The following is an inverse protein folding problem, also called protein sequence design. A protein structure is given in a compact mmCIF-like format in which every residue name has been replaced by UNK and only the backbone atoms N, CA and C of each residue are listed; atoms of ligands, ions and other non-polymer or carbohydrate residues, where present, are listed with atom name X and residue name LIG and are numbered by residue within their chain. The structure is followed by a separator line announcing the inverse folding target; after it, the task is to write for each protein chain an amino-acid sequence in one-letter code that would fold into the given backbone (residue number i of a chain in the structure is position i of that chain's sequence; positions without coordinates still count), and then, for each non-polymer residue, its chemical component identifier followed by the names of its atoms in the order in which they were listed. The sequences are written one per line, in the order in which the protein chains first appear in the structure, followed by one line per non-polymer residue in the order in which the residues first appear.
data_IF_148288934651
#
_entry.id   IF_148288934651
#
_cell.length_a   1.000
_cell.length_b   1.000
_cell.length_c   1.000
_cell.angle_alpha   90.00
_cell.angle_beta   90.00
_cell.angle_gamma   90.00
#
_symmetry.space_group_name_H-M   'P 1'
#
loop_
_entity.id
_entity.type
_entity.pdbx_description
1 polymer ?
#
# COMPACT_ATOMS: atom_id res chain seq x y z
N UNK A 1 8.62 24.59 -4.18
CA UNK A 1 8.94 25.89 -5.12
C UNK A 1 10.30 26.37 -3.84
N UNK A 2 11.58 26.39 -5.01
CA UNK A 2 13.09 26.45 -4.23
C UNK A 2 12.76 28.15 -4.37
N UNK A 3 13.38 28.84 -3.39
CA UNK A 3 13.43 30.62 -3.51
C UNK A 3 14.29 30.87 -4.53
N UNK A 4 14.43 31.47 -5.46
CA UNK A 4 14.77 31.75 -6.40
C UNK A 4 16.26 32.56 -6.07
N UNK A 5 17.44 32.46 -5.03
CA UNK A 5 18.25 32.64 -4.59
C UNK A 5 19.44 31.46 -5.25
N UNK A 6 20.65 32.49 -6.13
CA UNK A 6 21.56 31.40 -6.51
C UNK A 6 22.37 31.01 -5.13
N UNK A 7 22.48 29.32 -5.74
CA UNK A 7 23.15 28.75 -4.92
C UNK A 7 24.39 29.06 -4.85
N UNK A 8 25.84 30.16 -4.64
CA UNK A 8 27.20 30.60 -3.77
C UNK A 8 28.09 30.35 -4.88
N UNK A 9 27.93 31.14 -6.50
CA UNK A 9 28.90 30.85 -6.94
C UNK A 9 28.47 32.02 -8.31
N UNK A 10 29.82 32.99 -8.58
CA UNK A 10 29.55 33.67 -9.56
C UNK A 10 30.11 33.16 -11.14
N UNK A 11 30.61 32.24 -10.82
CA UNK A 11 30.45 31.28 -12.43
C UNK A 11 29.81 30.19 -12.72
N UNK A 12 29.62 29.84 -13.98
CA UNK A 12 28.98 28.52 -13.95
C UNK A 12 29.31 27.54 -13.94
N UNK A 13 29.13 26.61 -13.13
CA UNK A 13 30.02 24.94 -12.97
C UNK A 13 29.62 23.89 -13.79
N UNK A 14 30.54 23.51 -14.65
CA UNK A 14 29.80 22.29 -15.61
C UNK A 14 29.38 21.18 -14.87
N UNK A 15 28.32 21.05 -14.73
CA UNK A 15 27.08 19.94 -14.09
C UNK A 15 27.19 18.95 -14.91
N UNK A 16 27.72 17.59 -15.18
CA UNK A 16 27.62 16.59 -15.93
C UNK A 16 26.74 16.09 -15.23
N UNK A 17 25.17 15.77 -15.68
CA UNK A 17 24.26 15.07 -15.80
C UNK A 17 24.42 13.66 -15.86
N UNK A 18 24.50 12.64 -14.99
CA UNK A 18 24.73 11.64 -15.39
C UNK A 18 23.43 10.93 -16.20
N UNK A 19 23.96 10.27 -17.03
CA UNK A 19 22.88 9.23 -18.02
C UNK A 19 21.94 8.47 -16.80
N UNK A 20 20.33 8.63 -16.31
CA UNK A 20 19.71 8.07 -15.64
C UNK A 20 20.06 6.89 -16.39
N UNK A 21 20.66 5.97 -14.95
CA UNK A 21 20.81 4.73 -14.58
C UNK A 21 19.87 3.91 -15.19
N UNK A 22 18.87 3.08 -15.90
CA UNK A 22 18.35 2.68 -15.66
C UNK A 22 18.07 1.78 -14.63
N UNK A 23 16.95 1.87 -13.33
CA UNK A 23 17.03 1.46 -12.01
C UNK A 23 17.39 -0.28 -12.51
N UNK A 24 18.09 -1.23 -11.69
CA UNK A 24 18.50 -2.45 -11.97
C UNK A 24 17.21 -3.10 -11.05
N UNK A 25 16.46 -3.82 -12.16
CA UNK A 25 15.32 -4.12 -11.95
C UNK A 25 15.48 -5.09 -11.03
N UNK A 26 15.57 -5.32 -9.11
CA UNK A 26 15.28 -5.72 -9.03
C UNK A 26 13.70 -6.42 -8.49
N UNK A 27 13.57 -7.82 -8.72
CA UNK A 27 12.56 -8.46 -8.21
C UNK A 27 12.13 -8.17 -6.78
N UNK A 28 12.01 -7.41 -6.32
CA UNK A 28 12.41 -6.79 -4.88
C UNK A 28 10.70 -7.22 -4.41
N UNK A 29 10.81 -8.30 -3.65
CA UNK A 29 9.62 -8.96 -3.28
C UNK A 29 9.15 -8.07 -2.21
N UNK A 30 7.78 -7.46 -2.57
CA UNK A 30 7.30 -6.59 -1.21
C UNK A 30 7.32 -7.33 0.07
N UNK A 31 7.68 -6.36 0.99
CA UNK A 31 7.49 -7.03 1.91
C UNK A 31 6.63 -7.33 2.87
N UNK A 32 5.89 -7.85 3.48
CA UNK A 32 5.03 -8.81 4.30
C UNK A 32 4.68 -7.57 5.48
N UNK A 33 3.51 -7.39 6.13
CA UNK A 33 2.75 -6.39 6.59
C UNK A 33 3.39 -6.37 8.55
N UNK A 34 4.18 -7.60 8.92
CA UNK A 34 4.77 -7.79 9.96
C UNK A 34 6.20 -7.21 10.10
N UNK A 35 6.87 -7.62 9.18
CA UNK A 35 8.46 -6.86 8.26
C UNK A 35 8.45 -5.75 8.09
N UNK A 36 7.61 -5.23 7.61
CA UNK A 36 7.26 -3.24 7.67
C UNK A 36 7.45 -2.92 8.88
N UNK A 37 6.51 -3.36 9.75
CA UNK A 37 6.77 -2.56 11.08
C UNK A 37 7.36 -3.09 11.96
N UNK A 38 8.08 -4.21 11.72
CA UNK A 38 9.33 -4.70 12.55
C UNK A 38 10.84 -3.88 12.13
N UNK A 39 10.63 -3.36 11.00
CA UNK A 39 11.47 -2.40 10.52
C UNK A 39 11.32 -0.57 10.47
N UNK A 40 9.99 -0.86 10.60
CA UNK A 40 9.02 0.82 11.07
C UNK A 40 9.58 1.23 12.68
N UNK A 41 9.72 0.18 13.67
CA UNK A 41 10.06 -0.01 15.09
C UNK A 41 11.61 0.00 15.31
N UNK A 42 12.29 -0.77 14.40
CA UNK A 42 13.77 -0.52 14.43
C UNK A 42 14.33 0.48 14.16
N UNK A 43 13.65 1.27 12.42
CA UNK A 43 14.37 2.56 12.56
C UNK A 43 14.10 3.68 13.09
N UNK A 44 12.76 3.64 13.01
CA UNK A 44 11.65 5.13 13.57
C UNK A 44 11.58 4.57 15.26
N UNK A 45 11.29 3.65 15.53
CA UNK A 45 11.16 3.59 17.36
C UNK A 45 9.66 3.68 17.45
N UNK A 46 8.97 2.55 17.91
CA UNK A 46 7.83 2.32 18.34
C UNK A 46 6.81 4.00 18.18
N UNK A 47 7.05 5.38 18.50
CA UNK A 47 6.25 6.16 18.33
C UNK A 47 7.09 6.54 17.25
N UNK A 48 7.99 6.60 16.34
CA UNK A 48 8.39 7.71 15.80
C UNK A 48 7.95 7.37 14.26
N UNK A 49 6.17 6.31 13.98
CA UNK A 49 5.47 6.44 12.87
C UNK A 49 4.34 5.61 13.71
N UNK A 50 3.40 6.06 12.60
CA UNK A 50 1.78 5.40 12.93
C UNK A 50 0.97 5.04 11.80
N UNK A 51 0.01 4.02 11.59
CA UNK A 51 -0.66 3.64 10.39
C UNK A 51 -1.81 3.98 10.94
N UNK A 52 -2.60 4.83 10.09
CA UNK A 52 -4.34 4.89 10.50
C UNK A 52 -4.91 4.54 8.97
N UNK A 53 -5.86 3.59 9.21
CA UNK A 53 -7.16 3.49 8.52
C UNK A 53 -8.20 4.51 8.23
N UNK A 54 -7.81 4.78 7.00
CA UNK A 54 -8.64 5.97 6.20
C UNK A 54 -10.49 5.28 5.78
N UNK A 55 -10.36 3.79 5.01
CA UNK A 55 -11.51 3.34 4.84
C UNK A 55 -11.43 2.17 4.52
N UNK A 56 -12.33 1.13 5.61
CA UNK A 56 -12.21 -0.45 5.65
C UNK A 56 -13.72 -0.61 4.81
N UNK A 57 -14.05 -1.65 3.43
CA UNK A 57 -15.32 -1.72 3.27
C UNK A 57 -15.62 -3.66 3.19
N UNK A 58 -16.65 -3.56 3.85
CA UNK A 58 -17.15 -4.68 2.70
C UNK A 58 -17.69 -5.38 1.47
N UNK A 59 -17.51 -5.39 0.56
CA UNK A 59 -17.59 -5.47 -1.06
C UNK A 59 -18.21 -6.53 -0.99
N UNK A 60 -18.36 -7.62 -0.14
CA UNK A 60 -19.34 -8.91 -0.54
C UNK A 60 -20.67 -8.52 -1.06
N UNK A 61 -21.03 -7.65 -0.64
CA UNK A 61 -22.84 -7.05 -1.06
C UNK A 61 -22.86 -6.72 -2.37
N UNK A 62 -22.00 -6.00 -3.12
CA UNK A 62 -21.89 -5.22 -4.53
C UNK A 62 -21.84 -6.51 -5.36
N UNK A 63 -21.31 -7.75 -5.22
CA UNK A 63 -21.31 -8.39 -6.44
C UNK A 63 -22.83 -9.37 -6.54
N UNK A 64 -23.73 -9.40 -5.19
CA UNK A 64 -24.92 -9.45 -5.46
C UNK A 64 -25.82 -8.59 -6.27
N UNK A 65 -25.77 -7.41 -6.43
CA UNK A 65 -26.19 -6.37 -7.23
C UNK A 65 -26.08 -6.39 -8.83
N UNK A 66 -25.06 -6.61 -8.76
CA UNK A 66 -24.04 -6.24 -10.29
C UNK A 66 -24.87 -7.34 -11.27
N UNK A 67 -24.98 -8.84 -10.10
CA UNK A 67 -25.42 -10.23 -10.93
C UNK A 67 -26.89 -10.15 -11.33
N UNK A 68 -27.91 -9.03 -11.14
CA UNK A 68 -29.15 -9.66 -11.43
C UNK A 68 -29.57 -9.00 -12.46
N UNK A 69 -28.76 -8.44 -13.43
CA UNK A 69 -28.52 -8.15 -14.59
C UNK A 69 -28.58 -9.22 -15.73
N UNK A 70 -27.35 -10.20 -15.25
CA UNK A 70 -27.27 -11.51 -15.82
C UNK A 70 -27.34 -12.44 -15.86
N UNK A 71 -28.25 -13.50 -16.64
CA UNK A 71 -28.71 -14.38 -16.78
C UNK A 71 -27.29 -16.06 -16.64
N UNK A 72 -26.28 -15.78 -15.63
CA UNK A 72 -25.53 -17.02 -15.47
C UNK A 72 -25.63 -17.24 -13.96
N UNK A 73 -26.19 -18.67 -13.30
CA UNK A 73 -26.04 -18.94 -11.87
C UNK A 73 -24.71 -19.50 -11.42
N UNK A 74 -24.11 -19.14 -10.37
CA UNK A 74 -23.69 -19.30 -9.74
C UNK A 74 -21.56 -18.79 -9.93
N UNK A 75 -22.08 -17.56 -9.65
CA UNK A 75 -20.38 -17.23 -9.28
C UNK A 75 -20.37 -17.50 -7.87
N UNK A 76 -19.46 -17.68 -6.93
CA UNK A 76 -18.97 -18.27 -6.03
C UNK A 76 -19.16 -17.36 -4.96
N UNK A 77 -19.71 -17.17 -4.23
CA UNK A 77 -19.95 -16.28 -2.84
C UNK A 77 -18.49 -16.28 -2.40
N UNK A 78 -18.22 -14.89 -2.37
CA UNK A 78 -16.62 -14.72 -2.20
C UNK A 78 -17.00 -13.63 -1.02
N UNK A 79 -16.05 -13.47 0.60
CA UNK A 79 -15.54 -12.33 1.02
C UNK A 79 -14.57 -11.80 0.26
N UNK A 80 -15.12 -10.42 0.26
CA UNK A 80 -14.21 -9.29 -0.29
C UNK A 80 -14.02 -8.43 0.35
N UNK A 81 -12.84 -7.98 0.84
CA UNK A 81 -12.11 -6.22 1.52
C UNK A 81 -11.88 -5.31 1.12
N UNK A 82 -11.92 -4.49 0.90
CA UNK A 82 -11.41 -2.83 0.61
C UNK A 82 -10.32 -2.56 1.88
N UNK A 83 -9.42 -2.29 1.61
CA UNK A 83 -9.11 -1.11 2.64
C UNK A 83 -8.03 0.46 2.15
N UNK A 84 -8.11 1.21 3.01
CA UNK A 84 -7.20 2.63 1.97
C UNK A 84 -6.50 2.53 3.66
N UNK A 85 -5.43 2.85 3.59
CA UNK A 85 -4.98 3.61 4.93
C UNK A 85 -4.07 4.71 4.51
N UNK A 86 -3.41 5.22 5.71
CA UNK A 86 -1.87 6.06 5.65
C UNK A 86 -0.78 5.48 6.70
N UNK A 87 0.46 5.10 5.95
CA UNK A 87 1.90 5.43 7.56
C UNK A 87 2.15 6.93 7.50
N UNK A 88 2.02 7.25 8.78
CA UNK A 88 2.81 8.34 8.91
C UNK A 88 4.20 9.04 9.61
N UNK A 89 5.03 9.17 9.20
CA UNK A 89 6.43 9.95 9.98
C UNK A 89 6.09 10.95 10.32
N UNK A 90 5.90 11.24 11.26
CA UNK A 90 5.60 12.99 11.98
C UNK A 90 7.26 13.49 11.73
N UNK A 91 8.19 12.93 12.41
CA UNK A 91 9.58 13.78 11.94
C UNK A 91 9.92 13.83 10.87
N UNK A 92 9.12 13.26 9.92
CA UNK A 92 9.94 12.85 8.16
C UNK A 92 8.98 13.92 7.66
N UNK A 93 7.84 14.37 8.18
CA UNK A 93 6.90 15.21 7.82
C UNK A 93 6.80 13.90 6.69
N UNK A 94 6.36 13.08 6.34
CA UNK A 94 6.34 11.78 5.50
C UNK A 94 4.96 11.29 5.72
N UNK A 95 4.14 11.16 4.57
CA UNK A 95 2.50 10.49 4.76
C UNK A 95 2.82 9.39 3.51
N UNK A 96 2.66 7.88 3.59
CA UNK A 96 2.51 7.02 2.44
C UNK A 96 0.62 6.47 2.62
N UNK A 97 0.55 6.97 1.60
CA UNK A 97 -1.23 6.24 1.55
C UNK A 97 -0.99 4.73 0.82
N UNK A 98 -1.43 3.54 1.45
CA UNK A 98 -1.61 2.34 0.94
C UNK A 98 -3.13 2.04 1.01
N UNK A 99 -3.25 1.15 -0.17
CA UNK A 99 -4.58 0.13 -0.63
C UNK A 99 -4.15 -1.31 -0.82
N UNK A 100 -5.45 -1.81 -0.38
CA UNK A 100 -5.04 -3.45 0.20
C UNK A 100 -6.77 -4.29 -0.23
N UNK A 101 -6.94 -4.97 -0.82
CA UNK A 101 -7.88 -5.76 -1.29
C UNK A 101 -7.29 -7.74 -1.25
N UNK A 102 -8.38 -7.65 0.07
CA UNK A 102 -8.22 -9.38 -0.02
C UNK A 102 -9.79 -10.05 -0.51
N UNK A 103 -9.68 -11.24 -1.14
CA UNK A 103 -11.14 -12.15 -1.63
C UNK A 103 -10.44 -13.19 -1.19
N UNK A 104 -11.04 -14.11 -0.16
CA UNK A 104 -11.60 -15.39 0.15
C UNK A 104 -13.21 -15.86 -0.31
N UNK A 105 -12.76 -17.15 -1.14
CA UNK A 105 -14.06 -17.78 -1.15
C UNK A 105 -14.81 -18.70 -0.35
N UNK A 106 -16.24 -18.63 -0.53
CA UNK A 106 -16.75 -19.40 0.15
C UNK A 106 -17.16 -20.95 -0.24
N UNK A 107 -16.61 -21.55 0.79
CA UNK A 107 -16.94 -23.11 0.18
C UNK A 107 -18.61 -23.13 1.09
N UNK A 108 -19.28 -24.23 -0.38
CA UNK A 108 -20.90 -23.90 -0.06
C UNK A 108 -21.29 -25.02 0.83
N UNK A 109 -20.45 -26.21 1.59
CA UNK A 109 -20.74 -27.12 1.49
C UNK A 109 -20.65 -27.74 3.49
N UNK A 110 -19.60 -27.64 4.37
CA UNK A 110 -19.69 -27.39 5.93
C UNK A 110 -19.15 -26.51 6.45
N UNK A 111 -19.52 -25.22 6.08
CA UNK A 111 -18.68 -24.06 6.81
C UNK A 111 -20.15 -23.45 7.97
N UNK A 112 -19.53 -23.76 9.27
CA UNK A 112 -21.01 -23.33 10.69
C UNK A 112 -20.61 -21.91 10.38
N UNK A 113 -21.15 -21.18 11.39
CA UNK A 113 -21.26 -19.66 11.69
C UNK A 113 -20.18 -19.07 12.03
N UNK A 114 -19.30 -20.18 12.78
CA UNK A 114 -18.16 -19.71 13.57
C UNK A 114 -17.38 -19.59 12.58
N UNK A 115 -17.20 -20.92 11.22
CA UNK A 115 -15.86 -20.73 10.44
C UNK A 115 -16.39 -19.96 9.47
N UNK A 116 -17.20 -18.88 9.08
CA UNK A 116 -17.61 -17.95 7.99
C UNK A 116 -16.76 -16.61 9.30
N UNK A 117 -17.51 -16.58 10.63
CA UNK A 117 -17.17 -15.24 11.26
C UNK A 117 -15.84 -15.32 11.38
N UNK A 118 -14.42 -16.14 11.66
CA UNK A 118 -13.14 -16.45 11.28
C UNK A 118 -12.53 -16.26 10.10
N UNK A 119 -13.64 -16.52 8.77
CA UNK A 119 -13.11 -16.21 7.34
C UNK A 119 -13.14 -14.60 7.08
N UNK A 120 -14.04 -14.05 7.44
CA UNK A 120 -14.56 -12.71 7.66
C UNK A 120 -13.29 -11.62 8.29
N UNK A 121 -12.95 -12.35 9.53
CA UNK A 121 -11.79 -11.91 9.76
C UNK A 121 -10.20 -11.85 9.78
N UNK A 122 -9.95 -13.37 9.06
CA UNK A 122 -8.76 -13.53 8.14
C UNK A 122 -8.89 -12.32 6.87
N UNK A 123 -9.89 -12.55 6.10
CA UNK A 123 -9.56 -12.04 4.95
C UNK A 123 -9.80 -9.91 5.23
N UNK A 124 -10.66 -9.76 6.46
CA UNK A 124 -10.66 -8.11 6.79
C UNK A 124 -8.64 -7.87 7.26
N UNK A 125 -8.11 -9.10 8.17
CA UNK A 125 -6.92 -8.38 8.63
C UNK A 125 -5.81 -8.84 7.46
N UNK A 126 -6.21 -9.71 6.23
CA UNK A 126 -5.60 -9.41 5.23
C UNK A 126 -5.41 -8.37 4.05
N UNK A 127 -7.18 -7.56 4.00
CA UNK A 127 -7.05 -6.42 2.99
C UNK A 127 -6.27 -4.91 3.97
N UNK A 128 -6.21 -5.35 5.32
CA UNK A 128 -5.35 -4.25 6.13
C UNK A 128 -3.96 -4.71 6.03
N UNK A 129 -3.28 -5.90 6.08
CA UNK A 129 -2.19 -5.93 6.07
C UNK A 129 -1.38 -5.46 4.55
N UNK A 130 -2.18 -6.22 3.21
CA UNK A 130 -1.72 -5.45 2.27
C UNK A 130 -1.80 -4.08 1.68
N UNK A 131 -2.98 -3.58 2.62
CA UNK A 131 -2.34 -1.78 2.28
C UNK A 131 -1.51 -0.93 3.47
N UNK A 132 -0.93 -2.12 4.29
CA UNK A 132 0.13 -1.14 5.33
C UNK A 132 1.58 -1.90 3.79
N UNK A 133 1.38 -3.12 3.23
CA UNK A 133 2.52 -3.55 2.56
C UNK A 133 2.67 -2.76 1.83
N UNK A 134 1.21 -2.17 1.24
CA UNK A 134 1.28 -1.38 -0.22
C UNK A 134 1.66 0.11 0.06
N UNK A 135 1.49 0.66 1.28
CA UNK A 135 2.29 2.45 1.90
C UNK A 135 3.83 1.94 2.42
N UNK A 136 4.03 1.12 2.88
CA UNK A 136 5.50 0.41 2.69
C UNK A 136 6.44 0.56 2.03
N UNK A 137 5.54 0.12 0.33
CA UNK A 137 6.84 -0.14 -0.49
C UNK A 137 6.78 1.40 -1.24
N UNK A 138 6.16 2.28 -0.88
CA UNK A 138 6.38 3.71 -1.20
C UNK A 138 7.14 4.60 -0.97
N UNK A 139 7.80 4.01 0.33
CA UNK A 139 8.68 4.70 1.48
C UNK A 139 10.59 4.35 0.57
N UNK A 140 10.92 5.15 0.35
CA UNK A 140 12.42 4.76 0.65
C UNK A 140 13.13 5.19 1.76
N UNK A 141 13.80 4.25 2.39
CA UNK A 141 14.76 4.76 4.11
C UNK A 141 15.80 4.72 3.59
N UNK A 142 16.79 5.54 3.62
CA UNK A 142 18.33 5.60 3.40
C UNK A 142 19.41 5.83 5.08
N UNK A 143 19.87 4.92 5.48
CA UNK A 143 20.39 4.96 6.52
C UNK A 143 22.07 4.78 6.10
N UNK A 144 21.99 6.09 6.79
CA UNK A 144 23.99 6.25 6.80
C UNK A 144 24.77 5.57 7.91
N UNK A 145 26.49 5.35 7.93
CA UNK A 145 26.76 4.57 8.43
C UNK A 145 26.65 5.60 9.88
N UNK A 146 26.72 6.94 10.19
CA UNK A 146 26.85 7.79 11.33
C UNK A 146 24.89 7.20 12.42
N UNK A 147 24.24 6.33 11.58
CA UNK A 147 22.74 6.52 12.09
C UNK A 147 22.09 7.25 11.54
N UNK A 148 22.36 8.19 11.05
CA UNK A 148 21.39 9.07 10.47
C UNK A 148 20.08 8.50 9.72
N UNK A 149 19.14 9.11 9.34
CA UNK A 149 18.08 8.60 8.41
C UNK A 149 17.84 9.46 7.50
N UNK A 150 17.44 9.02 6.38
CA UNK A 150 16.33 10.13 5.67
C UNK A 150 15.38 8.98 4.92
N UNK A 151 14.22 9.62 4.74
CA UNK A 151 13.20 9.43 4.16
C UNK A 151 12.29 9.58 2.94
N UNK A 152 12.23 8.63 1.94
CA UNK A 152 11.85 9.79 0.80
C UNK A 152 10.30 9.21 0.41
N UNK A 153 9.47 9.76 0.10
CA UNK A 153 8.17 8.80 -0.77
C UNK A 153 8.31 8.69 -1.68
N UNK A 154 8.25 7.31 -2.65
CA UNK A 154 8.30 7.76 -3.90
C UNK A 154 6.75 6.85 -4.05
N UNK A 155 5.86 7.45 -4.86
CA UNK A 155 4.71 6.75 -5.80
C UNK A 155 5.26 5.56 -6.40
N UNK A 156 5.00 4.69 -6.73
CA UNK A 156 5.10 3.19 -7.39
C UNK A 156 4.52 3.97 -8.99
N UNK A 157 5.71 3.96 -9.69
CA UNK A 157 5.40 4.10 -10.96
C UNK A 157 4.58 2.73 -11.60
N UNK A 158 3.06 2.38 -11.64
CA UNK A 158 2.46 1.08 -11.48
C UNK A 158 3.23 0.51 -12.42
N UNK A 159 2.73 -1.54 -11.66
CA UNK A 159 3.00 -2.08 -12.31
C UNK A 159 1.12 -2.59 -12.87
N UNK A 160 0.93 -1.46 -14.01
CA UNK A 160 -0.71 -1.19 -14.27
C UNK A 160 -0.80 -2.97 -14.74
N UNK A 161 -2.05 -3.94 -13.97
CA UNK A 161 -2.79 -4.56 -14.35
C UNK A 161 -4.25 -3.39 -14.05
N UNK A 162 -4.48 -3.08 -15.84
CA UNK A 162 -5.13 -1.79 -15.90
C UNK A 162 -6.87 -2.16 -15.55
N UNK A 163 -7.42 -3.66 -14.98
CA UNK A 163 -7.85 -3.73 -14.40
C UNK A 163 -8.86 -3.38 -13.09
N UNK A 164 -7.82 -2.85 -12.25
CA UNK A 164 -8.55 -3.06 -10.81
C UNK A 164 -9.11 -1.52 -10.58
N UNK A 165 -7.86 -0.14 -11.48
CA UNK A 165 -8.39 1.25 -11.19
C UNK A 165 -9.27 1.90 -11.75
N UNK A 166 -10.09 1.12 -12.43
CA UNK A 166 -11.93 2.13 -12.80
C UNK A 166 -12.17 1.57 -11.39
N UNK A 167 -12.00 0.45 -10.57
CA UNK A 167 -13.04 0.61 -9.64
C UNK A 167 -12.75 0.96 -8.26
N UNK A 168 -11.02 1.28 -8.50
CA UNK A 168 -10.68 2.22 -7.17
C UNK A 168 -11.05 3.26 -7.18
N UNK A 169 -11.59 4.42 -7.95
CA UNK A 169 -11.87 5.55 -8.57
C UNK A 169 -13.03 5.64 -7.43
N UNK A 170 -13.83 4.63 -7.45
CA UNK A 170 -15.19 4.85 -7.69
C UNK A 170 -15.40 4.48 -5.95
N UNK A 171 -14.50 4.08 -5.65
CA UNK A 171 -14.20 3.42 -3.83
C UNK A 171 -13.34 4.65 -2.92
N UNK A 172 -12.78 5.69 -3.57
CA UNK A 172 -12.33 6.63 -2.92
C UNK A 172 -13.17 7.71 -2.19
#
# INVERSE_FOLDING_TARGET
ACHGKHLFQNSPVKVRLGTRHKAVQYQALALNSSQCQELANYYFGFNGWSKRIIKLQDLSDLEERENEDTAVPLQKQSLKFFCALEVVLPFFECRSPGVGMAEEPLEKLEEGPISFLMKRKTTQKLAIQKAVSDAFQKLVIVVLESGKIAVEYRPCEEITDARTEEELQDLI
#
